data_IF_463843070124
#
_entry.id   IF_463843070124
#
_cell.length_a   1.000
_cell.length_b   1.000
_cell.length_c   1.000
_cell.angle_alpha   90.00
_cell.angle_beta   90.00
_cell.angle_gamma   90.00
#
_symmetry.space_group_name_H-M   'P 1'
#
loop_
_entity.id
_entity.type
_entity.pdbx_description
1 polymer ?
#
# COMPACT_ATOMS: atom_id res chain seq x y z
N UNK A 1 -18.92 -15.56 -2.83
CA UNK A 1 -18.08 -15.06 -1.72
C UNK A 1 -19.23 -13.48 -1.65
N UNK A 2 -19.14 -13.21 -0.99
CA UNK A 2 -19.78 -11.63 -0.47
C UNK A 2 -18.78 -10.78 -0.18
N UNK A 3 -18.16 -9.89 -1.48
CA UNK A 3 -17.80 -9.32 -1.41
C UNK A 3 -18.58 -7.57 -0.51
N UNK A 4 -17.23 -7.35 0.05
CA UNK A 4 -17.22 -6.39 1.32
C UNK A 4 -18.22 -5.26 1.01
N UNK A 5 -18.65 -4.78 0.01
CA UNK A 5 -20.02 -3.96 -0.75
C UNK A 5 -21.06 -3.96 0.42
N UNK A 6 -21.02 -4.86 1.08
CA UNK A 6 -22.44 -4.75 2.54
C UNK A 6 -22.36 -4.16 3.73
N UNK A 7 -20.50 -4.16 3.90
CA UNK A 7 -20.12 -3.48 4.92
C UNK A 7 -19.74 -2.59 4.80
N UNK A 8 -19.79 -1.91 4.00
CA UNK A 8 -19.69 0.12 3.68
C UNK A 8 -21.06 0.44 4.09
N UNK A 9 -21.10 1.08 5.29
CA UNK A 9 -22.45 1.27 5.46
C UNK A 9 -22.65 2.41 4.79
N UNK A 10 -23.80 3.36 4.56
CA UNK A 10 -23.91 4.04 3.87
C UNK A 10 -23.22 5.47 3.83
N UNK A 11 -22.30 5.92 2.99
CA UNK A 11 -21.94 7.23 3.24
C UNK A 11 -23.15 8.49 3.20
N UNK A 12 -23.29 8.91 4.57
CA UNK A 12 -24.45 9.60 4.60
C UNK A 12 -24.16 11.03 5.28
N UNK A 13 -23.81 11.94 4.16
CA UNK A 13 -23.85 13.45 4.78
C UNK A 13 -24.60 14.03 5.24
N UNK A 14 -24.85 13.57 6.61
CA UNK A 14 -26.32 13.98 7.06
C UNK A 14 -25.97 15.29 8.00
N UNK A 15 -24.58 15.89 8.36
CA UNK A 15 -24.23 17.49 8.99
C UNK A 15 -23.76 16.42 10.11
N UNK A 16 -24.08 15.15 10.49
CA UNK A 16 -23.45 14.44 11.95
C UNK A 16 -22.28 14.10 12.04
N UNK A 17 -21.99 14.67 13.33
CA UNK A 17 -20.83 14.95 14.00
C UNK A 17 -19.64 13.45 13.12
N UNK A 18 -18.86 13.42 12.52
CA UNK A 18 -18.11 12.25 11.78
C UNK A 18 -18.10 11.41 12.92
N UNK A 19 -18.22 9.75 12.16
CA UNK A 19 -18.20 8.71 13.54
C UNK A 19 -16.81 8.20 13.42
N UNK A 20 -16.74 8.52 14.66
CA UNK A 20 -15.17 7.72 15.18
C UNK A 20 -15.30 6.68 15.33
N UNK A 21 -14.17 5.81 15.03
CA UNK A 21 -13.52 4.13 15.53
C UNK A 21 -12.86 3.91 16.30
N UNK A 22 -12.81 3.48 16.89
CA UNK A 22 -11.90 2.20 17.62
C UNK A 22 -11.39 1.05 17.68
N UNK A 23 -9.64 0.79 16.92
CA UNK A 23 -10.01 -0.12 16.44
C UNK A 23 -8.70 -1.47 17.58
N UNK A 24 -9.25 -2.34 18.08
CA UNK A 24 -8.39 -2.98 19.05
C UNK A 24 -7.42 -3.72 18.37
N UNK A 25 -7.47 -4.30 17.12
CA UNK A 25 -6.52 -5.03 16.44
C UNK A 25 -7.39 -4.82 15.14
N UNK A 26 -5.70 -4.61 14.44
CA UNK A 26 -5.82 -4.51 12.41
C UNK A 26 -5.02 -5.37 12.22
N UNK A 27 -5.00 -6.49 12.35
CA UNK A 27 -4.00 -7.74 11.50
C UNK A 27 -4.19 -7.83 9.51
N UNK A 28 -3.46 -7.68 9.16
CA UNK A 28 -3.07 -7.98 7.40
C UNK A 28 -1.36 -9.15 7.62
N UNK A 29 -2.20 -9.79 6.78
CA UNK A 29 -1.42 -11.51 6.44
C UNK A 29 -1.48 -11.88 5.27
N UNK A 30 -0.10 -12.16 4.73
CA UNK A 30 -0.15 -13.12 3.65
C UNK A 30 -0.63 -12.02 2.38
N UNK A 31 -0.87 -10.55 2.20
CA UNK A 31 -0.75 -9.73 1.74
C UNK A 31 -0.39 -9.69 0.26
N UNK A 32 -0.76 -10.28 -1.15
CA UNK A 32 0.15 -10.31 -2.25
C UNK A 32 -0.63 -9.14 -3.55
N UNK A 33 0.28 -8.30 -3.90
CA UNK A 33 0.19 -7.32 -4.55
C UNK A 33 0.55 -7.69 -5.91
N UNK A 34 -0.36 -7.63 -7.57
CA UNK A 34 0.23 -7.31 -8.81
C UNK A 34 0.74 -6.53 -9.00
N UNK A 35 1.92 -6.14 -8.90
CA UNK A 35 2.83 -5.22 -9.96
C UNK A 35 2.88 -5.38 -11.37
N UNK A 36 1.90 -4.33 -12.06
CA UNK A 36 2.18 -4.43 -13.37
C UNK A 36 3.29 -3.91 -13.88
N UNK A 37 4.76 -4.09 -14.00
CA UNK A 37 5.68 -3.29 -14.28
C UNK A 37 5.40 -2.44 -15.76
N UNK A 38 4.92 -0.87 -16.05
CA UNK A 38 5.18 -0.79 -16.62
C UNK A 38 6.49 -0.15 -17.99
N UNK A 39 6.98 -1.23 -17.48
CA UNK A 39 8.70 -1.66 -18.46
C UNK A 39 8.01 -2.99 -19.07
N UNK A 40 7.73 -3.70 -18.76
CA UNK A 40 7.12 -5.05 -19.01
C UNK A 40 5.86 -5.21 -19.26
N UNK A 41 5.05 -5.33 -20.88
CA UNK A 41 3.89 -5.30 -21.38
C UNK A 41 3.44 -6.80 -20.98
N UNK A 42 2.71 -6.89 -20.75
CA UNK A 42 2.10 -8.90 -20.15
C UNK A 42 2.97 -9.11 -19.00
N UNK A 43 3.55 -8.52 -18.44
CA UNK A 43 4.17 -9.56 -17.49
C UNK A 43 3.66 -8.38 -15.76
N UNK A 44 2.78 -9.04 -15.09
CA UNK A 44 2.75 -8.84 -13.81
C UNK A 44 3.39 -9.38 -12.40
N UNK A 45 4.46 -9.23 -11.72
CA UNK A 45 4.87 -9.50 -10.27
C UNK A 45 4.24 -9.30 -9.52
N UNK A 46 3.88 -10.57 -8.97
CA UNK A 46 3.31 -10.91 -7.67
C UNK A 46 4.37 -10.66 -6.50
N UNK A 47 4.16 -9.38 -5.82
CA UNK A 47 4.94 -9.26 -4.73
C UNK A 47 4.24 -8.94 -3.55
N UNK A 48 4.73 -10.34 -2.39
CA UNK A 48 4.45 -10.20 -0.93
C UNK A 48 5.14 -8.93 -0.31
N UNK A 49 3.57 -8.66 0.38
CA UNK A 49 3.54 -7.62 0.99
C UNK A 49 3.81 -8.17 2.67
N UNK A 50 4.29 -7.11 3.20
CA UNK A 50 4.70 -8.01 4.03
C UNK A 50 3.49 -7.55 5.59
N UNK A 51 3.62 -8.64 6.63
CA UNK A 51 2.43 -8.55 7.72
C UNK A 51 2.61 -7.82 8.34
N UNK A 52 1.31 -6.77 8.62
CA UNK A 52 1.23 -5.51 9.54
C UNK A 52 -0.10 -6.16 10.72
N UNK A 53 0.43 -5.70 12.04
CA UNK A 53 -0.22 -6.07 12.93
C UNK A 53 -0.61 -4.89 13.84
N UNK A 54 -1.16 -4.11 14.12
CA UNK A 54 -1.48 -2.72 14.38
C UNK A 54 -2.57 -2.94 15.45
N UNK A 55 -2.20 -2.52 16.69
CA UNK A 55 -3.31 -2.86 17.73
C UNK A 55 -3.78 -0.89 18.52
N UNK A 56 -4.93 -1.10 19.10
CA UNK A 56 -5.34 -0.22 19.90
C UNK A 56 -5.62 1.35 19.41
N UNK A 57 -5.54 1.09 17.77
CA UNK A 57 -6.00 2.83 17.34
C UNK A 57 -6.52 3.59 17.45
N UNK A 58 -6.87 4.75 17.68
CA UNK A 58 -8.36 5.76 18.38
C UNK A 58 -7.92 5.39 20.21
N UNK A 59 -7.77 4.21 20.96
CA UNK A 59 -7.57 4.59 22.49
C UNK A 59 -7.64 5.72 22.65
N UNK A 60 -5.91 6.32 22.47
CA UNK A 60 -5.87 7.27 23.32
C UNK A 60 -6.43 9.01 22.76
N UNK A 61 -7.23 8.85 21.30
CA UNK A 61 -7.72 10.14 20.77
C UNK A 61 -9.45 10.08 20.49
N UNK A 62 -9.98 9.43 21.43
CA UNK A 62 -11.21 9.34 21.60
C UNK A 62 -11.75 8.70 19.98
N UNK A 63 -11.37 8.14 19.63
CA UNK A 63 -11.51 7.39 18.26
C UNK A 63 -11.03 7.97 17.33
N UNK A 64 -10.95 7.31 15.93
CA UNK A 64 -9.97 8.22 14.51
C UNK A 64 -11.28 8.11 13.49
N UNK A 65 -10.46 9.07 13.02
CA UNK A 65 -12.27 8.71 11.72
C UNK A 65 -11.84 7.85 10.68
N UNK A 66 -12.81 6.99 9.84
CA UNK A 66 -11.95 6.15 8.84
C UNK A 66 -11.24 6.43 7.65
N UNK A 67 -10.84 7.94 7.68
CA UNK A 67 -10.04 8.86 6.22
C UNK A 67 -8.59 8.38 7.35
N UNK A 68 -8.57 8.88 8.32
CA UNK A 68 -7.35 8.81 9.21
C UNK A 68 -7.02 7.59 9.85
N UNK A 69 -7.39 6.56 10.23
CA UNK A 69 -7.50 4.78 9.96
C UNK A 69 -6.77 4.23 8.39
N UNK A 70 -7.38 4.77 7.93
CA UNK A 70 -6.43 4.40 6.31
C UNK A 70 -5.08 5.09 6.05
N UNK A 71 -4.91 6.48 6.32
CA UNK A 71 -3.58 6.49 6.56
C UNK A 71 -2.85 6.11 7.74
N UNK A 72 -2.78 5.95 8.99
CA UNK A 72 -2.39 4.85 9.48
C UNK A 72 -2.11 3.82 9.14
N UNK A 73 -2.89 2.94 8.35
CA UNK A 73 -2.66 1.62 7.57
C UNK A 73 -1.58 1.86 6.43
N UNK A 74 -1.69 2.54 5.45
CA UNK A 74 -1.20 3.36 4.57
C UNK A 74 0.24 3.23 5.00
N UNK A 75 0.65 4.56 5.82
CA UNK A 75 1.63 4.75 6.52
C UNK A 75 2.73 3.70 6.78
N UNK A 76 1.71 2.48 7.97
CA UNK A 76 2.66 1.71 8.21
C UNK A 76 2.80 0.67 7.04
N UNK A 77 1.90 0.17 6.33
CA UNK A 77 2.39 -0.52 4.95
C UNK A 77 3.72 0.23 4.35
N UNK A 78 3.57 1.58 3.92
CA UNK A 78 4.97 2.07 3.22
C UNK A 78 6.50 1.96 4.12
N UNK A 79 6.57 1.92 5.43
CA UNK A 79 6.88 1.63 6.34
C UNK A 79 7.70 0.31 6.39
N UNK A 80 7.04 -0.53 6.56
CA UNK A 80 7.50 -1.99 6.71
C UNK A 80 7.77 -2.18 4.81
N UNK A 81 7.34 -1.73 3.72
CA UNK A 81 7.71 -1.83 2.16
C UNK A 81 9.37 -1.29 2.47
N UNK A 82 9.40 -0.28 2.66
CA UNK A 82 10.70 0.57 2.61
C UNK A 82 12.21 -0.65 3.37
N UNK A 83 11.55 -1.53 4.47
CA UNK A 83 12.69 -1.97 5.18
C UNK A 83 12.47 -3.38 4.92
N UNK A 84 11.46 -3.57 3.93
CA UNK A 84 11.53 -5.40 3.09
C UNK A 84 12.66 -5.43 2.11
N UNK A 85 13.29 -6.07 2.33
CA UNK A 85 14.69 -6.27 1.25
C UNK A 85 14.50 -6.60 -0.07
N UNK A 86 13.29 -7.20 -0.18
CA UNK A 86 12.60 -7.73 -1.52
C UNK A 86 12.39 -6.33 -2.47
N UNK A 87 11.23 -5.08 -2.09
CA UNK A 87 11.32 -4.38 -2.71
C UNK A 87 12.59 -3.53 -3.58
N UNK A 88 13.33 -3.05 -2.22
CA UNK A 88 14.28 -2.56 -2.70
C UNK A 88 15.55 -3.41 -3.97
N UNK A 89 15.56 -4.69 -3.95
CA UNK A 89 16.35 -5.17 -4.87
C UNK A 89 15.48 -5.19 -6.05
N UNK A 90 14.02 -5.07 -6.38
CA UNK A 90 13.16 -5.29 -7.21
C UNK A 90 13.64 -3.78 -7.96
N UNK A 91 13.51 -2.53 -7.36
CA UNK A 91 13.55 -1.08 -7.38
C UNK A 91 15.13 -0.94 -7.64
N UNK A 92 16.24 -1.53 -7.31
CA UNK A 92 17.27 -1.42 -7.94
C UNK A 92 17.90 -1.58 -8.96
N UNK A 93 17.19 -3.32 -9.13
CA UNK A 93 17.40 -4.18 -10.69
C UNK A 93 16.88 -2.89 -11.82
N UNK A 94 15.20 -2.86 -11.29
CA UNK A 94 14.97 -1.86 -12.42
C UNK A 94 15.23 -0.58 -12.70
N UNK A 95 16.40 -0.04 -11.64
CA UNK A 95 16.75 1.50 -11.81
C UNK A 95 18.49 1.38 -12.71
N UNK A 96 18.94 -0.11 -12.82
CA UNK A 96 20.32 -0.61 -13.16
C UNK A 96 20.15 -0.64 -14.55
N UNK A 97 18.81 -1.56 -14.85
CA UNK A 97 18.31 -1.82 -16.19
C UNK A 97 18.14 -0.34 -17.08
N UNK A 98 17.21 0.18 -16.77
CA UNK A 98 16.54 1.62 -16.99
C UNK A 98 17.91 2.51 -17.19
N UNK A 99 18.68 2.74 -16.13
CA UNK A 99 20.22 3.71 -16.04
C UNK A 99 20.66 3.02 -17.55
N UNK A 100 21.32 1.76 -17.66
CA UNK A 100 22.12 1.34 -18.82
C UNK A 100 21.02 1.09 -20.18
N UNK A 101 19.83 1.24 -20.60
CA UNK A 101 18.89 1.34 -21.43
C UNK A 101 19.13 3.20 -21.78
N UNK A 102 19.13 3.95 -20.98
CA UNK A 102 19.12 4.79 -21.29
C UNK A 102 20.45 5.67 -21.81
N UNK A 103 21.79 4.80 -21.18
CA UNK A 103 22.67 5.34 -21.60
C UNK A 103 23.46 4.76 -22.94
N UNK A 104 22.48 3.95 -23.50
CA UNK A 104 22.88 3.05 -24.59
C UNK A 104 22.31 4.05 -25.74
N UNK A 105 21.11 4.72 -25.34
CA UNK A 105 20.34 5.37 -26.18
C UNK A 105 21.11 6.96 -26.47
N UNK A 106 21.25 7.12 -25.38
CA UNK A 106 22.36 8.37 -25.45
C UNK A 106 23.76 8.42 -26.09
N UNK A 107 24.24 7.28 -26.40
CA UNK A 107 25.73 7.09 -26.86
C UNK A 107 25.00 7.09 -28.37
N UNK A 108 23.10 6.49 -29.25
CA UNK A 108 23.28 6.27 -30.42
C UNK A 108 23.58 7.72 -31.20
N UNK A 109 23.11 8.72 -30.09
CA UNK A 109 22.71 9.93 -30.85
C UNK A 109 23.87 10.91 -31.08
N UNK A 110 24.93 10.39 -30.82
CA UNK A 110 26.30 11.42 -30.64
C UNK A 110 27.05 11.10 -31.54
#
# INVERSE_FOLDING_TARGET
MKNISHSLGPSSDDGKPAKRLTVDAFDMTNATAAASTYLVPGKAVGITLPDIHLKDIGKEKDGVTPGELGQIIAGTLKRKLSGAHHFGQVVSATSDTLGKAGSAIKNLFK
#
